data_IF_733854140035
#
_entry.id   IF_733854140035
#
_cell.length_a   1.000
_cell.length_b   1.000
_cell.length_c   1.000
_cell.angle_alpha   90.00
_cell.angle_beta   90.00
_cell.angle_gamma   90.00
#
_symmetry.space_group_name_H-M   'P 1'
#
loop_
_entity.id
_entity.type
_entity.pdbx_description
1 polymer ?
#
# COMPACT_ATOMS: atom_id res chain seq x y z
N UNK A 1 3.01 11.21 9.61
CA UNK A 1 3.13 9.86 10.14
C UNK A 1 3.05 8.74 11.11
N UNK A 2 1.51 8.55 11.28
CA UNK A 2 0.68 7.68 12.06
C UNK A 2 1.24 6.53 12.52
N UNK A 3 1.35 6.50 13.90
CA UNK A 3 1.59 5.44 14.51
C UNK A 3 0.46 5.15 14.90
N UNK A 4 0.29 4.13 15.00
CA UNK A 4 -1.10 3.00 15.72
C UNK A 4 -0.60 3.28 17.04
N UNK A 5 -1.98 2.94 18.09
CA UNK A 5 -2.00 2.03 19.61
C UNK A 5 -2.81 1.18 19.31
N UNK A 6 -2.55 0.16 20.41
CA UNK A 6 -3.45 -1.08 20.45
C UNK A 6 -4.97 -0.36 20.64
N UNK A 7 -5.22 0.88 21.75
CA UNK A 7 -6.44 1.54 22.36
C UNK A 7 -6.57 2.24 20.50
N UNK A 8 -6.24 2.79 19.63
CA UNK A 8 -7.03 3.71 18.21
C UNK A 8 -7.88 1.64 17.12
N UNK A 9 -6.32 0.79 17.11
CA UNK A 9 -6.80 -0.33 16.53
C UNK A 9 -7.98 -0.96 17.20
N UNK A 10 -8.27 -0.92 18.45
CA UNK A 10 -9.29 -1.37 18.93
C UNK A 10 -10.64 -0.63 19.19
N UNK A 11 -10.27 0.98 18.75
CA UNK A 11 -11.86 1.55 18.54
C UNK A 11 -12.26 1.27 17.05
N UNK A 12 -11.46 1.23 16.23
CA UNK A 12 -11.63 0.56 14.84
C UNK A 12 -12.12 -0.19 14.74
N UNK A 13 -12.13 -1.33 15.54
CA UNK A 13 -12.99 -2.56 15.46
C UNK A 13 -14.25 -2.53 16.45
N UNK A 14 -14.00 -1.27 17.24
CA UNK A 14 -15.40 -1.11 18.19
C UNK A 14 -16.50 -0.39 17.00
N UNK A 15 -16.25 0.47 16.01
CA UNK A 15 -16.84 1.22 15.22
C UNK A 15 -17.76 0.36 13.90
N UNK A 16 -17.07 -1.19 14.18
CA UNK A 16 -17.37 -1.48 13.38
C UNK A 16 -16.83 -2.18 12.32
N UNK A 17 -15.41 -1.48 11.86
CA UNK A 17 -14.54 -1.59 10.72
C UNK A 17 -14.61 -3.42 10.08
N UNK A 18 -14.73 -3.52 9.33
CA UNK A 18 -14.33 -5.07 8.67
C UNK A 18 -12.87 -5.67 8.43
N UNK A 19 -12.21 -4.71 8.41
CA UNK A 19 -10.29 -4.50 8.23
C UNK A 19 -9.79 -3.36 8.71
N UNK A 20 -8.62 -3.31 9.26
CA UNK A 20 -7.50 -2.52 8.85
C UNK A 20 -6.40 -2.57 7.74
N UNK A 21 -5.57 -1.64 7.94
CA UNK A 21 -4.65 -1.13 7.08
C UNK A 21 -3.74 0.07 7.45
N UNK A 22 -3.55 0.08 8.63
CA UNK A 22 -2.87 0.91 9.31
C UNK A 22 -1.43 0.77 9.38
N UNK A 23 -1.30 -0.62 9.64
CA UNK A 23 0.73 -1.31 9.54
C UNK A 23 0.71 -0.82 8.20
N UNK A 24 2.37 -0.96 8.41
CA UNK A 24 3.29 -1.17 7.19
C UNK A 24 4.46 -2.22 7.64
N UNK A 25 4.48 -3.43 6.72
CA UNK A 25 6.02 -4.60 6.93
C UNK A 25 6.71 -3.97 7.23
N UNK A 26 7.67 -2.37 6.89
CA UNK A 26 8.38 -1.82 6.91
C UNK A 26 9.23 -0.89 8.50
N UNK A 27 7.77 -1.03 9.29
CA UNK A 27 7.95 -0.58 10.46
C UNK A 27 7.58 -1.68 11.66
N UNK A 28 8.50 -1.19 13.12
CA UNK A 28 8.11 -1.73 14.03
C UNK A 28 7.65 -1.43 14.88
N UNK A 29 6.39 -2.35 15.23
CA UNK A 29 5.58 -1.66 16.77
C UNK A 29 5.43 -2.43 17.72
N UNK A 30 6.73 -1.96 18.83
CA UNK A 30 6.53 -2.79 19.76
C UNK A 30 5.75 -2.45 20.85
N UNK A 31 5.31 -3.97 21.04
CA UNK A 31 4.61 -3.94 22.74
C UNK A 31 2.67 -3.87 21.87
N UNK A 32 2.47 -3.38 20.13
CA UNK A 32 1.73 -3.13 20.29
C UNK A 32 0.65 -4.30 20.03
N UNK A 33 -1.19 -4.49 20.13
CA UNK A 33 -1.58 -5.78 20.22
C UNK A 33 -2.61 -5.39 19.32
N UNK A 34 -2.99 -6.42 18.23
CA UNK A 34 -3.46 -6.46 17.01
C UNK A 34 -5.18 -6.77 17.89
N UNK A 35 -6.08 -6.51 17.72
CA UNK A 35 -7.61 -6.68 18.19
C UNK A 35 -7.24 -7.40 16.86
N UNK A 36 -9.01 -8.46 17.38
CA UNK A 36 -9.46 -9.54 16.50
C UNK A 36 -9.96 -9.08 15.11
N UNK A 37 -9.60 -8.47 14.22
CA UNK A 37 -9.44 -7.54 13.17
C UNK A 37 -8.65 -7.88 12.07
N UNK A 38 -8.82 -8.04 10.50
CA UNK A 38 -8.34 -8.87 9.45
C UNK A 38 -7.28 -7.37 9.48
N UNK A 39 -5.80 -7.43 8.95
CA UNK A 39 -5.13 -6.17 8.79
C UNK A 39 -4.35 -6.47 7.53
N UNK A 40 -4.58 -5.55 6.64
CA UNK A 40 -3.50 -5.72 5.40
C UNK A 40 -2.51 -4.60 5.52
N UNK A 41 -1.32 -5.25 5.97
CA UNK A 41 -0.15 -3.96 6.15
C UNK A 41 0.10 -3.85 4.82
N UNK A 42 0.24 -2.32 4.81
CA UNK A 42 1.35 -1.51 3.44
C UNK A 42 2.73 -2.20 3.42
N UNK A 43 2.73 -2.79 2.12
CA UNK A 43 3.54 -3.55 1.56
C UNK A 43 4.92 -2.70 1.64
N UNK A 44 4.97 -1.83 0.64
CA UNK A 44 5.63 -0.93 0.28
C UNK A 44 5.77 0.23 1.13
N UNK A 45 6.33 1.68 1.35
CA UNK A 45 6.41 3.14 0.92
C UNK A 45 5.68 3.69 0.08
N UNK A 46 4.85 4.66 -0.10
CA UNK A 46 4.27 5.38 -1.29
C UNK A 46 5.86 5.79 -2.24
N UNK A 47 6.93 6.28 -1.80
CA UNK A 47 8.15 6.28 -2.49
C UNK A 47 8.75 5.59 -3.46
N UNK A 48 8.25 4.18 -3.11
CA UNK A 48 8.78 3.17 -4.11
C UNK A 48 8.21 3.53 -5.46
N UNK A 49 6.99 4.22 -5.41
CA UNK A 49 6.57 4.41 -6.81
C UNK A 49 6.53 5.82 -7.75
N UNK A 50 7.52 5.95 -6.59
CA UNK A 50 8.20 7.90 -7.10
C UNK A 50 9.80 7.38 -7.73
N UNK A 51 10.52 6.31 -7.10
CA UNK A 51 12.14 6.05 -7.58
C UNK A 51 12.07 5.62 -8.82
N UNK A 52 13.43 5.74 -9.74
CA UNK A 52 13.72 5.22 -11.39
C UNK A 52 12.61 4.64 -11.63
N UNK A 53 11.72 4.41 -12.74
CA UNK A 53 11.01 3.13 -13.33
C UNK A 53 11.61 2.07 -13.35
N UNK A 54 13.25 1.66 -13.71
CA UNK A 54 13.57 0.25 -13.74
C UNK A 54 13.44 -0.78 -11.83
N UNK A 55 13.60 0.60 -11.35
CA UNK A 55 13.74 0.32 -9.69
C UNK A 55 12.45 -0.02 -9.08
N UNK A 56 11.24 0.97 -9.31
CA UNK A 56 10.45 0.76 -8.95
C UNK A 56 9.28 -0.79 -9.73
N UNK A 57 9.91 -1.18 -10.78
CA UNK A 57 9.50 -2.62 -11.35
C UNK A 57 10.00 -3.52 -10.84
N UNK A 58 11.29 -3.65 -10.75
CA UNK A 58 12.22 -4.68 -9.65
C UNK A 58 11.80 -4.88 -8.69
N UNK A 59 11.41 -3.54 -7.79
CA UNK A 59 10.55 -3.80 -6.53
C UNK A 59 9.39 -4.31 -6.45
N UNK A 60 8.60 -4.10 -7.11
CA UNK A 60 7.15 -4.17 -7.12
C UNK A 60 6.54 -5.67 -7.69
N UNK A 61 7.73 -6.44 -8.59
CA UNK A 61 7.79 -7.22 -9.23
C UNK A 61 8.07 -8.51 -8.57
N UNK A 62 9.26 -8.48 -7.53
CA UNK A 62 9.79 -8.92 -6.32
C UNK A 62 8.52 -9.11 -5.34
N UNK A 63 7.47 -8.11 -4.87
CA UNK A 63 7.01 -8.09 -3.94
C UNK A 63 5.43 -9.24 -4.50
N UNK A 64 5.08 -8.94 -5.99
CA UNK A 64 3.95 -9.72 -6.27
C UNK A 64 3.95 -11.15 -6.42
N UNK A 65 5.31 -11.47 -6.92
CA UNK A 65 5.51 -12.87 -6.66
C UNK A 65 5.86 -13.44 -5.71
N UNK A 66 6.37 -12.30 -4.62
CA UNK A 66 6.86 -13.56 -3.60
C UNK A 66 5.89 -13.42 -2.15
N UNK A 67 4.90 -12.41 -2.79
CA UNK A 67 4.27 -12.36 -1.42
C UNK A 67 2.78 -12.95 -1.98
N UNK A 68 1.49 -13.18 -0.90
CA UNK A 68 0.38 -14.07 -1.21
C UNK A 68 -0.24 -12.49 -1.91
N UNK A 69 -0.17 -11.49 -0.77
CA UNK A 69 -0.82 -9.83 -1.24
C UNK A 69 0.40 -8.63 -1.36
N UNK A 70 0.30 -7.70 -2.24
CA UNK A 70 0.98 -6.72 -2.31
C UNK A 70 0.34 -5.50 -1.90
N UNK A 71 0.12 -4.95 -1.01
CA UNK A 71 -0.39 -4.00 -0.48
C UNK A 71 0.08 -2.30 -0.82
N UNK A 72 -0.40 -1.93 -1.87
CA UNK A 72 0.24 -0.41 -2.37
C UNK A 72 -0.16 1.15 -1.95
N UNK A 73 0.26 2.01 -1.37
CA UNK A 73 -0.27 2.98 -0.87
C UNK A 73 0.24 4.32 -1.84
N UNK A 74 -0.55 5.17 -2.30
CA UNK A 74 -0.54 6.15 -3.04
C UNK A 74 -1.40 7.28 -2.58
N UNK A 75 -0.75 8.31 -2.20
CA UNK A 75 -1.23 9.86 -2.30
C UNK A 75 -1.37 10.09 -2.76
N UNK A 76 -2.52 11.27 -2.97
CA UNK A 76 -2.97 11.92 -4.09
C UNK A 76 -2.69 13.32 -4.29
N UNK A 77 -1.62 13.76 -3.11
CA UNK A 77 -0.48 14.88 -3.59
C UNK A 77 0.14 14.18 -4.49
N UNK A 78 0.69 12.79 -5.02
CA UNK A 78 1.90 12.45 -5.74
C UNK A 78 1.62 12.69 -7.11
N UNK A 79 0.03 12.68 -7.50
CA UNK A 79 -0.48 13.31 -8.40
C UNK A 79 -0.48 14.63 -8.71
N UNK A 80 0.07 15.66 -7.88
CA UNK A 80 -0.60 16.74 -8.00
C UNK A 80 1.43 17.56 -8.29
N UNK A 81 1.53 18.41 -9.41
CA UNK A 81 2.71 19.00 -9.62
C UNK A 81 2.88 19.68 -7.97
N UNK A 82 4.11 19.46 -7.14
CA UNK A 82 4.45 20.07 -6.26
C UNK A 82 6.11 21.10 -6.40
N UNK A 83 5.57 22.23 -5.76
CA UNK A 83 6.63 23.61 -6.31
C UNK A 83 6.65 23.88 -4.92
N UNK A 84 7.82 24.63 -5.02
CA UNK A 84 7.99 25.90 -3.62
C UNK A 84 8.62 24.52 -2.35
N UNK A 85 8.50 23.52 -2.50
CA UNK A 85 9.19 22.43 -2.16
C UNK A 85 10.72 21.68 -1.92
N UNK A 86 11.08 21.01 -0.78
CA UNK A 86 12.07 20.36 -0.71
C UNK A 86 12.14 19.35 -1.93
N UNK A 87 12.93 19.54 -2.79
CA UNK A 87 13.31 18.30 -3.81
C UNK A 87 12.85 16.83 -3.50
N UNK A 88 12.83 15.91 -2.86
CA UNK A 88 12.40 14.98 -2.26
C UNK A 88 11.09 14.79 -2.21
N UNK A 89 10.51 15.94 -1.86
CA UNK A 89 9.29 16.16 -1.74
C UNK A 89 8.61 16.65 -3.37
N UNK A 90 9.00 17.17 -4.18
CA UNK A 90 8.91 17.10 -5.53
C UNK A 90 9.12 16.63 -6.64
N UNK A 91 10.03 15.37 -6.20
CA UNK A 91 10.37 14.53 -7.32
C UNK A 91 9.42 12.97 -7.48
N UNK A 92 9.06 13.22 -9.08
CA UNK A 92 8.52 12.20 -9.52
C UNK A 92 6.59 12.34 -8.75
N UNK A 93 6.42 13.97 -9.36
CA UNK A 93 4.94 14.19 -8.31
C UNK A 93 4.48 14.17 -9.83
N UNK A 94 3.22 14.51 -10.24
CA UNK A 94 2.50 15.36 -10.85
C UNK A 94 2.30 14.65 -12.40
N UNK A 95 2.38 15.02 -13.44
CA UNK A 95 2.00 14.01 -14.46
C UNK A 95 3.01 12.77 -14.59
N UNK A 96 4.18 13.21 -14.21
CA UNK A 96 5.35 12.08 -14.24
C UNK A 96 5.21 10.87 -13.47
N UNK A 97 3.94 11.10 -11.94
CA UNK A 97 3.83 10.18 -10.80
C UNK A 97 2.93 9.65 -11.92
N UNK A 98 1.60 10.01 -12.58
CA UNK A 98 0.48 9.47 -13.11
C UNK A 98 1.08 8.62 -14.38
N UNK A 99 1.80 8.99 -15.23
CA UNK A 99 2.56 8.33 -16.43
C UNK A 99 3.31 6.90 -15.83
N UNK A 100 4.23 6.95 -14.67
CA UNK A 100 4.51 5.56 -14.07
C UNK A 100 4.15 5.01 -13.35
N UNK A 101 3.14 5.49 -12.41
CA UNK A 101 1.81 4.27 -12.33
C UNK A 101 1.28 3.85 -13.24
N UNK A 102 0.65 4.75 -14.40
CA UNK A 102 0.22 3.68 -15.07
C UNK A 102 0.89 2.87 -16.34
N UNK A 103 2.31 2.88 -16.35
CA UNK A 103 3.51 1.83 -16.90
C UNK A 103 3.39 0.35 -15.85
N UNK A 104 3.61 1.21 -14.30
CA UNK A 104 3.87 -0.03 -13.73
C UNK A 104 2.53 -1.19 -13.43
N UNK A 105 1.57 -0.36 -13.48
CA UNK A 105 0.04 -1.18 -13.45
C UNK A 105 -0.06 -1.69 -14.19
N UNK A 106 -0.25 -1.53 -15.68
CA UNK A 106 -0.07 -1.85 -17.05
C UNK A 106 0.70 -3.09 -16.80
N UNK A 107 2.00 -2.92 -16.87
CA UNK A 107 3.00 -4.28 -16.91
C UNK A 107 2.25 -5.11 -16.26
N UNK A 108 2.21 -4.71 -14.69
CA UNK A 108 1.79 -6.00 -13.83
C UNK A 108 1.07 -6.64 -14.46
N UNK A 109 -0.53 -6.22 -15.09
CA UNK A 109 -1.46 -6.27 -15.70
C UNK A 109 -1.03 -7.44 -16.81
N UNK A 110 -0.52 -7.08 -17.39
CA UNK A 110 0.11 -8.16 -18.50
C UNK A 110 0.98 -8.84 -18.28
N UNK A 111 1.99 -9.16 -16.98
CA UNK A 111 1.84 -10.34 -16.11
C UNK A 111 1.02 -11.54 -15.62
N UNK A 112 -0.67 -10.72 -15.55
CA UNK A 112 -1.45 -11.61 -14.86
C UNK A 112 -1.61 -11.46 -13.54
N UNK A 113 -1.15 -10.27 -12.88
CA UNK A 113 -1.04 -9.78 -12.17
C UNK A 113 -3.03 -9.40 -11.34
N UNK A 114 -3.67 -9.59 -10.79
CA UNK A 114 -4.83 -9.24 -10.22
C UNK A 114 -4.54 -8.15 -9.83
N UNK A 115 -5.32 -6.81 -9.49
CA UNK A 115 -5.76 -5.71 -8.70
C UNK A 115 -7.10 -5.76 -7.89
N UNK A 116 -7.01 -5.91 -6.71
CA UNK A 116 -8.16 -5.79 -6.19
C UNK A 116 -8.32 -4.72 -5.11
N UNK A 117 -9.35 -4.47 -4.58
CA UNK A 117 -9.74 -3.39 -3.72
C UNK A 117 -9.25 -4.31 -2.35
N UNK A 118 -9.30 -3.56 -1.32
CA UNK A 118 -9.14 -4.27 0.29
C UNK A 118 -10.23 -5.20 1.02
N UNK A 119 -11.24 -4.29 0.27
CA UNK A 119 -13.02 -5.15 0.57
C UNK A 119 -12.48 -6.40 -0.15
N UNK A 120 -12.50 -6.46 -1.54
CA UNK A 120 -12.45 -7.54 -2.26
C UNK A 120 -11.41 -8.64 -1.84
N UNK A 121 -9.93 -7.89 -1.74
CA UNK A 121 -9.04 -8.91 -0.92
C UNK A 121 -9.78 -9.84 0.37
N UNK A 122 -10.56 -8.85 1.03
CA UNK A 122 -10.97 -9.66 2.63
C UNK A 122 -12.20 -10.65 2.20
N UNK A 123 -12.65 -10.30 1.07
CA UNK A 123 -13.67 -11.22 0.50
C UNK A 123 -13.07 -12.50 0.16
N UNK A 124 -12.19 -12.49 -0.41
CA UNK A 124 -10.99 -13.65 -1.03
C UNK A 124 -11.00 -14.81 0.16
N UNK A 125 -10.39 -13.74 1.38
CA UNK A 125 -9.71 -14.83 2.38
C UNK A 125 -10.84 -15.58 3.03
N UNK A 126 -12.11 -15.11 3.12
CA UNK A 126 -13.31 -15.79 3.53
C UNK A 126 -13.59 -16.94 2.26
N UNK A 127 -13.24 -17.04 1.55
CA UNK A 127 -13.62 -18.50 0.37
C UNK A 127 -12.61 -19.03 0.91
N UNK A 128 -11.63 -19.22 1.19
CA UNK A 128 -10.83 -20.82 1.40
C UNK A 128 -10.38 -21.43 2.79
N UNK A 129 -11.83 -20.95 3.56
CA UNK A 129 -11.94 -21.56 4.84
C UNK A 129 -13.27 -22.19 4.81
N UNK A 130 -13.88 -22.33 3.19
CA UNK A 130 -15.10 -23.38 3.64
C UNK A 130 -15.19 -23.92 2.39
#
# INVERSE_FOLDING_TARGET
NFKPTSEVLEEVRRLGYLYDSSLAVYKLYPGLRLPDLPEFPNTLPSSVLRLPLPLSRRILRFCVRRLPLTVLDYHPWEAVRMEGVRWDLRFSTGEASLRKLGILLGELRGEGVEFLTLGEALSSLGREEG
#
